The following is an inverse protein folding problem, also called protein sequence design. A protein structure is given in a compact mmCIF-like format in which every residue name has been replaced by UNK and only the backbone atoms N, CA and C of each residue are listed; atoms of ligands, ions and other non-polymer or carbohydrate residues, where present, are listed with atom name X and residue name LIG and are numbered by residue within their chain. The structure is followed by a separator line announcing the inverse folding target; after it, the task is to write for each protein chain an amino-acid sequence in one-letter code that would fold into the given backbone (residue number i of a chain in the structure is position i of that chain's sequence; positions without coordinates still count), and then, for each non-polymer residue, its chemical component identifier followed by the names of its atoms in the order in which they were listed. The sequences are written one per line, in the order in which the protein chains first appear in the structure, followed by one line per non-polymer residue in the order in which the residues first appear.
data_IF_204102199686
#
_entry.id   IF_204102199686
#
_cell.length_a   1.000
_cell.length_b   1.000
_cell.length_c   1.000
_cell.angle_alpha   90.00
_cell.angle_beta   90.00
_cell.angle_gamma   90.00
#
_symmetry.space_group_name_H-M   'P 1'
#
loop_
_entity.id
_entity.type
_entity.pdbx_description
1 polymer ?
#
# COMPACT_ATOMS: atom_id res chain seq x y z
N UNK A 1 22.83 4.78 -20.33
CA UNK A 1 21.81 3.64 -20.71
C UNK A 1 21.32 4.26 -19.26
N UNK A 2 19.23 5.18 -19.37
CA UNK A 2 18.78 5.56 -18.12
C UNK A 2 18.00 4.25 -17.32
N UNK A 3 19.14 3.63 -16.88
CA UNK A 3 17.81 2.65 -15.96
C UNK A 3 16.87 2.82 -14.68
N UNK A 4 16.22 3.63 -15.39
CA UNK A 4 14.89 4.18 -14.34
C UNK A 4 14.36 2.75 -14.17
N UNK A 5 14.25 1.94 -12.88
CA UNK A 5 13.65 0.87 -12.42
C UNK A 5 12.29 1.70 -11.61
N UNK A 6 11.62 2.17 -12.50
CA UNK A 6 10.49 3.14 -11.55
C UNK A 6 8.95 2.34 -12.45
N UNK A 7 9.14 1.39 -11.79
CA UNK A 7 7.87 0.71 -11.42
C UNK A 7 6.65 1.17 -11.39
N UNK A 8 5.65 1.37 -12.55
CA UNK A 8 4.54 2.20 -12.02
C UNK A 8 3.68 1.47 -10.49
N UNK A 9 3.52 2.28 -9.92
CA UNK A 9 2.40 1.76 -9.36
C UNK A 9 1.52 1.06 -9.30
N UNK A 10 1.21 0.24 -8.41
CA UNK A 10 -0.24 -0.41 -8.81
C UNK A 10 -1.35 -0.09 -7.78
N UNK A 11 -2.29 0.03 -8.18
CA UNK A 11 -3.15 0.44 -7.36
C UNK A 11 -4.28 -1.03 -6.95
N UNK A 12 -4.61 -0.95 -6.12
CA UNK A 12 -5.06 -2.20 -5.56
C UNK A 12 -6.43 -1.91 -5.25
N UNK A 13 -6.86 -1.08 -4.62
CA UNK A 13 -8.46 -0.11 -4.69
C UNK A 13 -8.60 1.20 -4.16
N UNK A 14 -9.52 1.89 -4.51
CA UNK A 14 -10.00 3.31 -4.22
C UNK A 14 -11.57 3.32 -4.26
N UNK A 15 -11.01 4.22 -2.91
CA UNK A 15 -12.33 5.32 -3.09
C UNK A 15 -12.84 6.42 -3.61
N UNK A 16 -13.65 6.90 -4.29
CA UNK A 16 -13.58 7.77 -5.27
C UNK A 16 -13.99 9.76 -4.50
N UNK A 17 -14.83 9.33 -2.94
CA UNK A 17 -14.91 10.58 -2.25
C UNK A 17 -14.67 10.85 -1.18
N UNK A 18 -13.91 9.81 -0.85
CA UNK A 18 -12.95 9.71 0.93
C UNK A 18 -11.76 10.23 1.00
N UNK A 19 -10.79 10.26 -0.40
CA UNK A 19 -9.28 9.99 -0.23
C UNK A 19 -8.75 8.98 0.66
N UNK A 20 -9.57 7.21 0.12
CA UNK A 20 -9.05 6.44 0.84
C UNK A 20 -8.63 5.38 -0.88
N UNK A 21 -6.89 4.98 -0.46
CA UNK A 21 -6.72 4.16 -1.71
C UNK A 21 -5.76 2.93 -0.45
N UNK A 22 -5.74 2.30 -1.84
CA UNK A 22 -4.57 1.39 -1.39
C UNK A 22 -3.70 0.88 -2.50
N UNK A 23 -2.27 1.35 -2.54
CA UNK A 23 -1.27 0.69 -3.43
C UNK A 23 0.09 0.46 -2.93
N UNK A 24 0.54 -0.26 -4.16
CA UNK A 24 2.07 -0.78 -4.35
C UNK A 24 2.79 -0.25 -4.84
N UNK A 25 3.92 0.11 -4.74
CA UNK A 25 5.33 0.10 -5.18
C UNK A 25 6.52 -0.66 -5.41
N UNK A 26 6.68 -1.02 -6.47
CA UNK A 26 8.68 -2.11 -6.15
C UNK A 26 9.03 -1.49 -5.93
N UNK A 27 9.88 -1.93 -5.58
CA UNK A 27 11.49 -0.98 -4.46
C UNK A 27 12.24 -1.59 -4.65
N UNK A 28 13.82 -1.25 -4.28
CA UNK A 28 14.96 -2.02 -4.39
C UNK A 28 15.07 -3.54 -3.75
N UNK A 29 14.29 -3.41 -2.47
CA UNK A 29 14.19 -3.65 -1.49
C UNK A 29 13.18 -5.18 -1.76
N UNK A 30 11.88 -5.10 -2.78
CA UNK A 30 11.06 -4.99 -2.31
C UNK A 30 9.44 -4.83 -2.53
N UNK A 31 8.77 -4.91 -2.45
CA UNK A 31 6.82 -4.39 -2.39
C UNK A 31 6.50 -3.79 -1.21
N UNK A 32 6.66 -2.37 -1.57
CA UNK A 32 6.12 -1.14 -0.38
C UNK A 32 4.63 -0.86 -0.39
N UNK A 33 3.84 -1.52 0.49
CA UNK A 33 2.49 -1.06 0.60
C UNK A 33 1.60 0.12 0.94
N UNK A 34 1.24 0.90 0.58
CA UNK A 34 0.65 2.26 1.18
C UNK A 34 -1.17 2.21 1.64
N UNK A 35 -1.25 2.58 1.87
CA UNK A 35 -2.77 2.60 2.74
C UNK A 35 -3.18 4.33 3.36
N UNK A 36 -3.63 4.80 1.99
CA UNK A 36 -3.78 6.03 2.10
C UNK A 36 -5.69 5.97 3.32
N UNK A 37 -5.23 7.34 4.09
CA UNK A 37 -6.53 7.37 5.19
C UNK A 37 -6.89 8.68 5.33
N UNK A 38 -7.14 9.26 4.22
CA UNK A 38 -7.32 11.18 4.16
C UNK A 38 -6.56 12.01 4.25
N UNK A 39 -5.77 11.68 5.53
CA UNK A 39 -5.32 12.68 5.95
C UNK A 39 -3.88 12.04 6.70
N UNK A 40 -3.76 10.48 6.40
CA UNK A 40 -2.32 9.73 7.09
C UNK A 40 -2.09 8.64 6.03
N UNK A 41 -1.36 8.78 5.77
CA UNK A 41 -0.45 7.05 4.99
C UNK A 41 -0.07 6.44 5.61
N UNK A 42 -0.48 5.52 5.46
CA UNK A 42 0.57 4.21 6.35
C UNK A 42 1.28 3.56 5.22
N UNK A 43 2.98 3.57 5.52
CA UNK A 43 3.95 2.48 4.63
C UNK A 43 4.59 1.62 5.33
N UNK A 44 4.63 0.48 4.71
CA UNK A 44 4.40 -0.90 4.97
C UNK A 44 5.21 -1.79 4.26
N UNK A 45 6.44 -2.38 4.87
CA UNK A 45 6.71 -3.69 3.99
C UNK A 45 6.13 -5.08 4.07
N UNK A 46 6.60 -6.10 3.26
CA UNK A 46 5.33 -6.79 3.15
C UNK A 46 4.89 -7.90 4.03
N UNK A 47 5.71 -8.14 4.73
CA UNK A 47 5.59 -8.71 6.37
C UNK A 47 4.06 -7.92 7.32
N UNK A 48 4.68 -6.38 7.30
CA UNK A 48 4.17 -5.73 8.14
C UNK A 48 2.26 -5.62 7.65
N UNK A 49 2.51 -5.57 6.23
CA UNK A 49 1.26 -5.27 5.47
C UNK A 49 0.26 -6.68 5.64
N UNK A 50 0.94 -7.69 5.91
CA UNK A 50 0.50 -9.08 5.83
C UNK A 50 -0.36 -9.27 7.45
N UNK A 51 0.44 -8.95 8.44
CA UNK A 51 -0.15 -8.96 9.88
C UNK A 51 -0.73 -7.66 9.43
N UNK A 52 -0.75 -6.33 9.31
CA UNK A 52 -2.00 -5.81 8.79
C UNK A 52 -3.17 -6.35 8.84
N UNK A 53 -3.66 -6.77 7.59
CA UNK A 53 -4.47 -7.04 6.99
C UNK A 53 -5.00 -8.28 7.86
N UNK A 54 -4.22 -8.85 8.70
CA UNK A 54 -5.07 -10.26 10.02
C UNK A 54 -5.49 -8.87 10.82
N UNK A 55 -4.86 -8.37 11.41
CA UNK A 55 -5.81 -7.13 12.38
C UNK A 55 -6.83 -6.90 11.95
N UNK A 56 -6.91 -6.16 11.01
CA UNK A 56 -8.43 -5.35 10.52
C UNK A 56 -9.05 -6.68 10.34
N UNK A 57 -8.86 -7.61 9.85
CA UNK A 57 -9.78 -8.43 9.70
C UNK A 57 -10.34 -8.94 11.50
N UNK A 58 -9.58 -9.24 11.96
CA UNK A 58 -9.84 -9.95 13.22
C UNK A 58 -11.00 -8.67 13.90
N UNK A 59 -10.26 -7.39 14.18
CA UNK A 59 -10.98 -5.73 14.70
C UNK A 59 -12.66 -6.01 13.96
N UNK A 60 -12.43 -6.40 12.35
CA UNK A 60 -14.09 -5.80 11.98
C UNK A 60 -14.74 -6.98 12.39
N UNK A 61 -14.56 -8.47 13.22
CA UNK A 61 -15.48 -9.36 13.70
C UNK A 61 -15.95 -8.79 14.97
#
# INVERSE_FOLDING_TARGET
MNNNHDVEPEVLSETEDYGFAVWRSMEEDGYMYHVELGGVTLHMAPEEWEEFVVLIRNASA
#
